data_IF_281625465346
#
_entry.id   IF_281625465346
#
_cell.length_a   1.000
_cell.length_b   1.000
_cell.length_c   1.000
_cell.angle_alpha   90.00
_cell.angle_beta   90.00
_cell.angle_gamma   90.00
#
_symmetry.space_group_name_H-M   'P 1'
#
loop_
_entity.id
_entity.type
_entity.pdbx_description
1 polymer ?
#
# COMPACT_ATOMS: atom_id res chain seq x y z
N UNK A 1 27.30 22.16 -18.43
CA UNK A 1 28.49 21.19 -17.83
C UNK A 1 29.05 20.88 -16.67
N UNK A 2 29.34 20.33 -15.98
CA UNK A 2 28.89 18.55 -15.72
C UNK A 2 27.77 18.04 -15.04
N UNK A 3 26.64 17.85 -15.27
CA UNK A 3 25.77 17.07 -13.98
C UNK A 3 25.70 15.85 -14.83
N UNK A 4 26.68 15.14 -14.32
CA UNK A 4 26.42 13.59 -14.52
C UNK A 4 27.88 12.45 -14.03
N UNK A 5 27.62 11.57 -13.27
CA UNK A 5 28.56 10.73 -12.30
C UNK A 5 28.58 11.21 -10.69
N UNK A 6 27.76 10.96 -9.96
CA UNK A 6 27.84 9.31 -9.72
C UNK A 6 26.77 9.17 -8.97
N UNK A 7 25.46 8.32 -9.56
CA UNK A 7 24.61 8.00 -8.97
C UNK A 7 25.75 6.47 -9.03
N UNK A 8 25.99 5.89 -7.99
CA UNK A 8 26.35 4.62 -7.17
C UNK A 8 25.20 3.40 -7.01
N UNK A 9 25.10 2.79 -8.54
CA UNK A 9 24.33 1.59 -8.60
C UNK A 9 24.80 0.62 -7.42
N UNK A 10 24.84 0.44 -6.46
CA UNK A 10 25.13 -0.29 -5.10
C UNK A 10 24.14 -0.49 -3.89
N UNK A 11 23.59 -0.06 -4.22
CA UNK A 11 21.84 -0.77 -2.99
C UNK A 11 20.49 -0.49 -3.96
N UNK A 12 20.68 -1.08 -4.80
CA UNK A 12 19.26 -1.93 -5.04
C UNK A 12 19.70 -3.29 -4.92
N UNK A 13 19.42 -3.80 -3.62
CA UNK A 13 19.45 -5.04 -3.20
C UNK A 13 17.75 -5.43 -2.79
N UNK A 14 17.29 -5.77 -3.93
CA UNK A 14 16.13 -5.96 -4.09
C UNK A 14 16.03 -7.56 -4.00
N UNK A 15 16.51 -8.31 -2.41
CA UNK A 15 16.26 -9.29 -2.27
C UNK A 15 14.98 -9.49 -1.46
N UNK A 16 13.83 -10.90 -2.05
CA UNK A 16 13.20 -11.16 -0.61
C UNK A 16 13.18 -11.04 0.42
N UNK A 17 12.66 -9.94 1.64
CA UNK A 17 13.06 -9.47 2.46
C UNK A 17 12.75 -10.35 3.69
N UNK A 18 13.27 -11.33 3.90
CA UNK A 18 12.88 -12.90 4.58
C UNK A 18 12.13 -12.70 5.58
N UNK A 19 11.96 -11.14 6.46
CA UNK A 19 11.91 -11.01 8.18
C UNK A 19 10.34 -11.00 7.89
N UNK A 20 9.28 -12.29 8.31
CA UNK A 20 8.52 -11.81 8.56
C UNK A 20 8.01 -10.71 10.08
N UNK A 21 8.84 -10.43 10.10
CA UNK A 21 8.50 -8.96 10.92
C UNK A 21 10.13 -8.21 11.35
N UNK A 22 9.44 -7.14 11.85
CA UNK A 22 10.56 -5.98 11.97
C UNK A 22 10.59 -4.67 12.34
N UNK A 23 11.52 -3.63 12.61
CA UNK A 23 11.13 -2.29 13.26
C UNK A 23 12.16 -1.49 12.96
N UNK A 24 12.02 -0.11 12.88
CA UNK A 24 12.68 1.00 12.76
C UNK A 24 12.08 2.56 13.12
N UNK A 25 13.20 3.34 13.03
CA UNK A 25 13.04 4.14 13.53
C UNK A 25 13.38 5.65 13.32
N UNK A 26 12.83 6.25 13.17
CA UNK A 26 13.37 7.93 12.35
C UNK A 26 14.08 8.41 12.68
N UNK A 27 15.02 9.16 12.42
CA UNK A 27 16.68 10.03 12.35
C UNK A 27 16.58 10.53 13.87
N UNK A 28 15.84 11.05 14.07
CA UNK A 28 15.46 11.82 15.45
C UNK A 28 14.88 10.89 16.57
N UNK A 29 14.38 9.64 16.04
CA UNK A 29 13.97 8.49 16.83
C UNK A 29 12.09 9.46 17.36
N UNK A 30 11.94 10.17 17.29
CA UNK A 30 10.35 10.42 17.56
C UNK A 30 9.45 9.49 16.69
N UNK A 31 9.95 9.21 15.63
CA UNK A 31 8.75 8.56 15.21
C UNK A 31 9.85 6.83 14.66
N UNK A 32 8.52 6.04 15.23
CA UNK A 32 8.94 4.10 15.41
C UNK A 32 8.10 3.63 14.47
N UNK A 33 8.69 2.70 14.03
CA UNK A 33 7.61 1.86 13.12
C UNK A 33 7.87 0.16 13.53
N UNK A 34 6.81 -0.56 13.47
CA UNK A 34 7.31 -2.14 13.62
C UNK A 34 6.10 -2.73 12.48
N UNK A 35 6.61 -3.90 11.67
CA UNK A 35 5.67 -4.43 11.15
C UNK A 35 5.52 -6.11 11.45
N UNK A 36 4.56 -6.52 10.80
CA UNK A 36 4.25 -8.14 11.05
C UNK A 36 3.76 -8.53 9.52
N UNK A 37 4.80 -10.04 9.20
CA UNK A 37 4.04 -10.68 7.80
C UNK A 37 3.37 -12.18 8.33
N UNK A 38 2.13 -12.43 8.09
CA UNK A 38 1.86 -13.75 8.62
C UNK A 38 0.99 -14.34 7.19
N UNK A 39 1.96 -15.67 6.92
CA UNK A 39 1.31 -16.21 6.09
C UNK A 39 -0.32 -16.84 6.35
N UNK A 40 -1.47 -16.77 5.91
CA UNK A 40 -2.52 -17.27 6.30
C UNK A 40 -2.73 -18.72 5.65
N UNK A 41 -3.86 -19.12 5.93
CA UNK A 41 -4.12 -20.81 5.42
C UNK A 41 -4.67 -21.11 4.34
N UNK A 42 -4.14 -20.32 3.21
CA UNK A 42 -4.06 -20.26 1.47
C UNK A 42 -3.00 -21.09 0.81
N UNK A 43 -3.39 -22.29 0.42
CA UNK A 43 -2.74 -22.57 -0.64
C UNK A 43 -1.79 -22.29 -1.43
N UNK A 44 -1.26 -21.08 -2.05
CA UNK A 44 -0.62 -20.76 -2.63
C UNK A 44 0.58 -20.09 -1.51
N UNK A 45 1.90 -19.53 -2.23
CA UNK A 45 2.74 -19.29 -1.60
C UNK A 45 2.16 -17.64 -1.22
N UNK A 46 2.71 -16.68 -0.37
CA UNK A 46 3.21 -15.35 0.37
C UNK A 46 2.95 -14.20 -1.03
N UNK A 47 1.95 -14.15 -1.16
CA UNK A 47 1.73 -12.83 -2.13
C UNK A 47 1.96 -11.37 -1.74
N UNK A 48 1.67 -10.95 -0.49
CA UNK A 48 1.84 -9.73 0.04
C UNK A 48 3.21 -9.17 0.07
N UNK A 49 3.09 -8.33 0.00
CA UNK A 49 4.77 -6.95 0.17
C UNK A 49 4.29 -5.97 0.71
N UNK A 50 5.44 -5.37 1.58
CA UNK A 50 5.32 -4.42 2.25
C UNK A 50 6.45 -3.54 2.19
N UNK A 51 6.36 -2.38 2.46
CA UNK A 51 7.90 -0.72 2.51
C UNK A 51 7.77 -0.72 3.59
N UNK A 52 8.60 -0.73 4.74
CA UNK A 52 8.68 0.69 6.06
C UNK A 52 10.02 0.59 6.06
N UNK A 53 10.41 1.84 5.83
CA UNK A 53 11.56 2.42 6.02
C UNK A 53 11.73 4.12 6.33
N UNK A 54 12.47 4.52 6.81
CA UNK A 54 12.96 5.93 6.57
C UNK A 54 14.46 6.45 5.73
N UNK A 55 14.26 7.58 5.12
CA UNK A 55 15.59 7.95 4.44
C UNK A 55 15.37 9.27 4.26
N UNK A 56 16.35 9.58 3.93
CA UNK A 56 16.78 11.18 4.15
C UNK A 56 16.97 11.35 2.23
N UNK A 57 16.53 12.24 1.93
CA UNK A 57 16.43 13.35 0.40
C UNK A 57 16.58 14.71 0.10
N UNK A 58 17.16 15.41 0.15
CA UNK A 58 17.27 16.79 -0.02
C UNK A 58 17.12 17.34 1.08
N UNK A 59 17.31 17.14 1.88
CA UNK A 59 17.30 17.82 3.33
C UNK A 59 15.82 17.69 4.28
N UNK A 60 14.94 16.43 3.25
CA UNK A 60 14.05 16.24 4.31
C UNK A 60 13.99 14.85 4.42
N UNK A 61 13.80 14.59 5.92
CA UNK A 61 13.25 13.59 6.09
C UNK A 61 11.94 12.76 5.98
N UNK A 62 11.50 11.55 4.98
CA UNK A 62 10.76 10.56 4.12
C UNK A 62 10.46 9.22 5.01
N UNK A 63 9.47 9.01 5.92
CA UNK A 63 9.23 7.71 6.14
C UNK A 63 7.81 6.89 4.97
N UNK A 64 8.57 5.94 4.79
CA UNK A 64 7.97 5.30 3.25
C UNK A 64 7.23 4.04 4.20
N UNK A 65 6.05 4.10 4.06
CA UNK A 65 5.61 2.43 4.29
C UNK A 65 4.15 2.12 3.53
N UNK A 66 3.97 1.20 3.44
CA UNK A 66 2.98 0.54 2.20
C UNK A 66 2.73 -0.76 2.47
N UNK A 67 1.59 -1.43 2.25
CA UNK A 67 1.20 -2.72 2.26
C UNK A 67 0.86 -2.85 0.46
N UNK A 68 1.29 -4.01 -0.37
CA UNK A 68 0.82 -4.70 -1.32
C UNK A 68 0.22 -6.05 -1.27
N UNK A 69 -0.81 -6.06 -1.35
CA UNK A 69 -1.78 -7.17 -0.98
C UNK A 69 -1.63 -7.82 -2.63
N UNK A 70 -1.29 -9.04 -3.28
CA UNK A 70 -1.12 -9.29 -4.33
C UNK A 70 -2.23 -10.56 -4.45
N UNK A 71 -2.84 -10.87 -5.60
CA UNK A 71 -3.54 -12.05 -5.79
C UNK A 71 -3.14 -12.81 -7.41
N UNK A 72 -3.29 -13.48 -7.70
CA UNK A 72 -2.74 -14.56 -9.03
C UNK A 72 -1.47 -14.27 -8.92
N UNK A 73 -0.75 -13.94 -8.12
CA UNK A 73 1.03 -14.59 -8.36
C UNK A 73 1.65 -13.04 -7.57
N UNK A 74 2.84 -13.40 -6.82
CA UNK A 74 3.49 -12.18 -6.58
C UNK A 74 4.30 -10.97 -7.26
N UNK A 75 4.37 -11.37 -8.37
CA UNK A 75 4.93 -10.59 -9.27
C UNK A 75 4.86 -9.16 -9.48
N UNK A 76 3.74 -8.67 -9.66
CA UNK A 76 2.63 -7.09 -9.37
C UNK A 76 2.95 -6.77 -8.13
N UNK A 77 3.05 -7.18 -6.49
CA UNK A 77 2.92 -6.69 -6.02
C UNK A 77 4.73 -6.63 -5.89
N UNK A 78 5.30 -7.14 -5.76
CA UNK A 78 6.82 -7.50 -5.93
C UNK A 78 7.42 -5.94 -6.86
N UNK A 79 6.66 -5.87 -7.44
CA UNK A 79 7.42 -4.63 -8.80
C UNK A 79 7.04 -3.09 -7.89
N UNK A 80 5.63 -3.24 -7.10
CA UNK A 80 5.09 -2.21 -6.64
C UNK A 80 6.07 -1.55 -5.63
N UNK A 81 6.56 -2.81 -4.75
CA UNK A 81 7.46 -2.75 -3.47
C UNK A 81 8.80 -2.16 -4.17
N UNK A 82 9.54 -2.24 -5.10
CA UNK A 82 10.78 -2.02 -5.98
C UNK A 82 10.68 -0.53 -6.67
N UNK A 83 8.91 -0.14 -6.71
CA UNK A 83 9.18 0.71 -8.18
C UNK A 83 8.27 1.83 -7.61
N UNK A 84 7.07 1.70 -6.89
CA UNK A 84 6.19 2.70 -6.96
C UNK A 84 6.42 3.89 -5.84
N UNK A 85 7.16 3.83 -4.60
CA UNK A 85 7.12 5.04 -4.28
C UNK A 85 8.86 5.92 -4.96
N UNK A 86 9.58 5.17 -5.99
CA UNK A 86 10.92 5.33 -6.80
C UNK A 86 10.35 6.57 -7.49
N UNK A 87 8.89 5.99 -8.32
CA UNK A 87 8.06 6.78 -9.33
C UNK A 87 7.70 8.32 -8.36
N UNK A 88 6.90 7.88 -7.68
CA UNK A 88 6.32 9.04 -7.13
C UNK A 88 7.19 10.22 -6.42
N UNK A 89 8.26 9.85 -5.64
CA UNK A 89 9.79 10.69 -5.31
C UNK A 89 10.45 11.14 -6.71
N UNK A 90 10.10 10.82 -8.03
CA UNK A 90 10.63 11.36 -9.09
C UNK A 90 9.56 12.26 -9.99
N UNK A 91 8.34 12.26 -9.22
CA UNK A 91 7.36 13.17 -10.24
C UNK A 91 7.98 14.52 -9.90
N UNK A 92 7.65 15.66 -10.75
CA UNK A 92 8.57 17.18 -10.48
C UNK A 92 7.46 17.57 -9.58
N UNK A 93 6.68 17.40 -9.03
CA UNK A 93 5.75 18.14 -8.23
C UNK A 93 5.39 17.26 -6.69
N UNK A 94 6.36 16.20 -6.30
CA UNK A 94 6.44 15.70 -5.51
C UNK A 94 6.22 17.19 -4.36
N UNK A 95 7.27 17.83 -4.21
CA UNK A 95 7.15 19.00 -2.63
C UNK A 95 6.45 19.83 -2.97
N UNK A 96 5.79 19.79 -3.83
CA UNK A 96 4.52 21.35 -4.18
C UNK A 96 3.41 20.60 -4.67
N UNK A 97 3.11 19.72 -4.60
CA UNK A 97 1.70 18.95 -5.02
C UNK A 97 2.25 17.46 -5.10
N UNK A 98 1.93 16.96 -3.57
CA UNK A 98 2.22 15.74 -3.43
C UNK A 98 0.98 14.76 -3.49
N UNK A 99 -0.30 15.27 -3.40
CA UNK A 99 -1.55 14.54 -4.55
C UNK A 99 -1.29 14.15 -5.49
N UNK A 100 -1.68 15.26 -6.54
CA UNK A 100 -1.23 15.10 -7.91
C UNK A 100 0.44 14.63 -8.22
N UNK A 101 1.36 14.22 -7.31
CA UNK A 101 2.63 13.43 -7.56
C UNK A 101 2.36 11.93 -7.47
N UNK A 102 1.21 11.55 -6.60
CA UNK A 102 1.11 10.64 -5.96
C UNK A 102 0.02 9.63 -7.41
N UNK A 103 -0.64 10.79 -7.56
CA UNK A 103 -1.72 10.40 -8.83
C UNK A 103 -1.47 10.14 -9.72
N UNK A 104 -0.37 10.96 -10.87
CA UNK A 104 0.48 10.51 -11.69
C UNK A 104 1.45 9.20 -11.57
N UNK A 105 2.07 9.10 -10.80
CA UNK A 105 3.18 7.95 -10.10
C UNK A 105 2.60 6.75 -9.79
N UNK A 106 0.81 6.49 -9.55
CA UNK A 106 0.33 5.26 -9.69
C UNK A 106 -0.17 4.82 -11.29
N UNK A 107 -0.54 6.49 -11.52
CA UNK A 107 -0.66 5.99 -13.23
C UNK A 107 0.36 5.22 -14.00
N UNK A 108 0.72 6.13 -14.10
CA UNK A 108 2.45 5.33 -14.30
C UNK A 108 2.97 3.99 -14.37
N UNK A 109 2.70 3.75 -13.02
CA UNK A 109 3.39 2.82 -12.53
C UNK A 109 2.47 1.51 -13.00
N UNK A 110 1.17 1.67 -13.16
CA UNK A 110 0.32 0.27 -13.60
C UNK A 110 0.25 0.75 -14.90
N UNK A 111 0.55 1.54 -15.78
CA UNK A 111 0.76 1.61 -17.26
C UNK A 111 2.02 0.51 -17.52
N UNK A 112 2.76 0.61 -16.69
CA UNK A 112 4.67 0.01 -16.95
C UNK A 112 3.76 -1.38 -16.56
N UNK A 113 3.33 -1.51 -15.63
CA UNK A 113 2.70 -3.36 -15.02
C UNK A 113 1.78 -3.76 -16.38
N UNK A 114 1.45 -3.33 -16.88
CA UNK A 114 0.13 -3.51 -18.05
C UNK A 114 0.86 -4.02 -18.88
N UNK A 115 2.25 -3.11 -19.62
CA UNK A 115 2.41 -3.13 -20.81
C UNK A 115 4.04 -4.35 -20.66
N UNK A 116 3.36 -4.80 -19.14
CA UNK A 116 4.93 -5.73 -19.11
C UNK A 116 3.71 -6.87 -18.31
N UNK A 117 2.81 -7.22 -18.60
CA UNK A 117 1.77 -8.60 -18.14
C UNK A 117 2.24 -9.84 -18.68
N UNK A 118 3.34 -9.64 -19.83
CA UNK A 118 3.70 -11.33 -20.46
C UNK A 118 4.44 -11.63 -19.30
N UNK A 119 5.34 -10.51 -18.76
CA UNK A 119 6.70 -11.02 -17.72
C UNK A 119 5.97 -11.12 -16.41
N UNK A 120 5.31 -9.89 -16.02
CA UNK A 120 4.71 -9.97 -14.69
C UNK A 120 3.70 -10.86 -14.64
N UNK A 121 3.06 -11.47 -15.63
CA UNK A 121 1.86 -12.51 -15.11
C UNK A 121 0.47 -12.03 -15.24
N UNK A 122 -0.35 -12.49 -15.48
CA UNK A 122 -2.52 -11.77 -14.94
C UNK A 122 -3.07 -11.09 -14.09
N UNK A 123 -2.23 -11.32 -12.58
CA UNK A 123 -2.57 -11.11 -11.55
C UNK A 123 -2.40 -9.48 -11.63
N UNK A 124 -2.76 -9.07 -9.96
CA UNK A 124 -2.51 -7.46 -9.60
C UNK A 124 -2.60 -7.45 -8.32
N UNK A 125 -2.42 -6.40 -7.94
CA UNK A 125 -2.46 -5.79 -6.41
C UNK A 125 -3.16 -4.53 -6.04
N UNK A 126 -3.45 -4.79 -4.77
CA UNK A 126 -3.69 -3.40 -4.00
C UNK A 126 -2.53 -2.33 -3.69
N UNK A 127 -2.58 -1.60 -3.07
CA UNK A 127 -1.76 -1.09 -2.81
C UNK A 127 -2.30 0.15 -1.89
N UNK A 128 -1.73 0.21 -0.58
CA UNK A 128 -1.88 1.27 0.63
C UNK A 128 -0.46 1.77 0.99
N UNK A 129 -0.65 2.96 0.63
CA UNK A 129 0.32 3.63 0.99
C UNK A 129 0.52 4.88 2.10
N UNK A 130 1.55 5.09 2.96
CA UNK A 130 2.10 6.29 3.73
C UNK A 130 3.40 6.77 3.56
N UNK A 131 3.39 8.30 3.22
CA UNK A 131 4.42 9.23 3.34
C UNK A 131 4.54 9.99 4.46
N UNK A 132 5.58 10.06 5.23
CA UNK A 132 4.94 11.00 6.24
C UNK A 132 6.89 11.54 5.94
N UNK A 133 6.28 12.64 6.08
CA UNK A 133 7.33 14.51 5.54
C UNK A 133 8.45 14.57 6.99
N UNK A 134 9.20 14.67 7.06
CA UNK A 134 10.10 15.33 8.40
C UNK A 134 9.06 15.11 9.48
N UNK A 135 8.26 14.34 9.80
CA UNK A 135 7.70 13.96 10.80
C UNK A 135 6.38 14.65 11.24
N UNK A 136 5.73 15.59 10.13
CA UNK A 136 4.90 16.02 10.31
C UNK A 136 3.58 16.16 9.24
N UNK A 137 4.05 16.01 8.14
CA UNK A 137 2.82 15.25 6.50
C UNK A 137 2.61 14.76 6.26
N UNK A 138 1.40 13.69 7.06
CA UNK A 138 1.34 12.52 6.51
C UNK A 138 0.39 12.58 5.08
N UNK A 139 0.79 11.77 3.97
CA UNK A 139 0.26 11.34 2.85
C UNK A 139 -0.40 10.17 2.73
N UNK A 140 -1.72 9.76 2.68
CA UNK A 140 -2.07 8.06 2.56
C UNK A 140 -2.88 7.99 1.47
N UNK A 141 -2.17 7.48 0.43
CA UNK A 141 -3.05 6.87 -1.19
C UNK A 141 -3.58 4.89 -0.75
N UNK A 142 -5.14 5.34 -1.35
CA UNK A 142 -5.84 3.69 -1.81
C UNK A 142 -5.96 3.13 -2.88
N UNK A 143 -5.19 2.22 -3.21
CA UNK A 143 -6.27 1.13 -4.89
C UNK A 143 -6.18 -0.02 -3.87
N UNK A 144 -7.30 -0.33 -4.12
CA UNK A 144 -7.94 -1.66 -3.32
C UNK A 144 -8.50 -1.54 -2.49
N UNK A 145 -8.51 -2.81 -1.29
CA UNK A 145 -9.63 -2.91 -0.06
C UNK A 145 -8.41 -3.19 1.11
N UNK A 146 -7.23 -3.17 1.02
CA UNK A 146 -5.92 -2.87 2.35
C UNK A 146 -6.87 -1.66 2.32
N UNK A 147 -6.46 -1.14 4.12
CA UNK A 147 -6.60 -0.20 4.71
C UNK A 147 -6.12 0.57 5.59
N UNK A 148 -5.88 1.95 5.58
CA UNK A 148 -5.48 2.61 6.72
C UNK A 148 -5.60 3.07 7.77
N UNK A 149 -5.42 3.05 9.35
CA UNK A 149 -6.45 3.69 9.93
C UNK A 149 -5.61 4.19 10.81
N UNK A 150 -5.82 5.59 11.18
CA UNK A 150 -5.29 6.60 12.29
C UNK A 150 -5.81 6.93 13.41
N UNK A 151 -5.03 6.47 14.47
CA UNK A 151 -5.72 7.01 16.04
C UNK A 151 -4.82 8.22 16.45
N UNK A 152 -5.72 9.06 16.84
CA UNK A 152 -5.53 10.54 17.23
C UNK A 152 -6.24 10.87 18.92
N UNK A 153 -5.52 10.71 20.26
CA UNK A 153 -6.41 10.68 21.61
C UNK A 153 -7.16 9.63 21.44
N UNK A 154 -6.72 8.66 21.12
CA UNK A 154 -7.24 7.62 20.81
C UNK A 154 -8.73 7.04 20.38
N UNK A 155 -8.75 8.25 19.25
CA UNK A 155 -9.66 7.73 18.60
C UNK A 155 -9.66 7.46 17.27
N UNK A 156 -10.05 6.42 16.74
CA UNK A 156 -9.49 6.14 15.46
C UNK A 156 -10.49 6.96 14.11
N UNK A 157 -9.48 7.18 13.20
CA UNK A 157 -10.42 7.08 11.48
C UNK A 157 -9.57 7.11 10.56
N UNK A 158 -10.47 5.92 9.92
CA UNK A 158 -10.16 5.51 8.57
C UNK A 158 -9.67 6.41 7.70
N UNK A 159 -8.59 6.39 6.99
CA UNK A 159 -7.87 7.38 6.33
C UNK A 159 -8.03 7.25 4.91
N UNK A 160 -8.55 5.67 4.58
CA UNK A 160 -8.75 5.29 2.91
C UNK A 160 -10.30 4.75 2.84
N UNK A 161 -10.21 4.52 1.60
CA UNK A 161 -11.62 4.22 0.97
C UNK A 161 -11.15 2.91 0.64
N UNK A 162 -12.18 1.42 1.17
CA UNK A 162 -11.84 0.89 1.11
C UNK A 162 -12.99 0.27 -0.51
N UNK A 163 -12.35 0.17 -1.38
CA UNK A 163 -12.72 0.20 -3.24
C UNK A 163 -13.25 -1.59 -3.55
N UNK A 164 -14.89 -1.13 -2.78
CA UNK A 164 -14.98 -2.49 -2.88
C UNK A 164 -16.33 -2.65 -4.19
N UNK A 165 -16.56 -3.53 -5.25
CA UNK A 165 -17.52 -4.23 -6.30
C UNK A 165 -19.07 -3.09 -6.09
N UNK A 166 -19.73 -3.26 -5.03
CA UNK A 166 -20.82 -3.04 -4.45
C UNK A 166 -20.60 -1.49 -4.54
N UNK A 167 -19.41 -0.88 -4.24
CA UNK A 167 -19.66 0.68 -3.03
C UNK A 167 -19.34 1.68 -4.70
N UNK A 168 -18.79 0.65 -5.97
CA UNK A 168 -18.29 1.33 -6.98
C UNK A 168 -19.17 0.79 -8.43
N UNK A 169 -20.19 -0.02 -8.17
CA UNK A 169 -21.17 -0.99 -8.86
C UNK A 169 -21.13 0.76 -9.94
N UNK A 170 -21.80 1.82 -9.84
CA UNK A 170 -21.92 2.70 -11.46
C UNK A 170 -20.90 2.85 -12.10
N UNK A 171 -19.22 2.52 -11.40
CA UNK A 171 -18.65 2.77 -12.30
C UNK A 171 -17.82 1.60 -12.77
N UNK A 172 -18.03 0.68 -12.67
CA UNK A 172 -17.82 -0.49 -13.17
C UNK A 172 -18.76 -0.87 -14.83
N UNK A 173 -20.18 -0.73 -14.05
CA UNK A 173 -21.27 -1.08 -14.96
C UNK A 173 -21.29 0.30 -16.37
N UNK A 174 -21.17 1.31 -16.07
CA UNK A 174 -20.51 2.51 -17.07
C UNK A 174 -19.22 2.23 -17.85
N UNK A 175 -18.32 0.85 -17.64
CA UNK A 175 -16.92 1.01 -18.25
C UNK A 175 -17.53 -0.19 -19.30
N UNK A 176 -18.41 -1.00 -19.03
CA UNK A 176 -19.03 -2.21 -19.77
C UNK A 176 -19.22 -3.66 -18.46
N UNK A 177 -18.65 -3.09 -17.97
CA UNK A 177 -18.50 -4.51 -16.73
C UNK A 177 -19.83 -4.59 -15.91
N UNK A 178 -19.92 -6.09 -14.82
CA UNK A 178 -20.79 -6.35 -14.03
C UNK A 178 -20.30 -6.36 -12.78
N UNK A 179 -21.17 -6.32 -11.88
CA UNK A 179 -20.71 -6.60 -10.31
C UNK A 179 -21.61 -7.79 -10.15
N UNK A 180 -21.12 -9.07 -9.83
CA UNK A 180 -21.88 -10.46 -9.17
C UNK A 180 -22.17 -10.30 -8.04
N UNK A 181 -23.19 -10.73 -7.97
CA UNK A 181 -23.53 -11.19 -6.24
C UNK A 181 -23.98 -12.44 -6.42
N UNK A 182 -23.24 -13.47 -5.70
CA UNK A 182 -23.55 -14.83 -5.75
C UNK A 182 -24.22 -15.07 -4.27
N UNK A 183 -25.18 -15.71 -3.94
CA UNK A 183 -25.21 -16.07 -2.15
C UNK A 183 -24.44 -17.51 -1.56
N UNK A 184 -23.57 -16.77 -1.00
CA UNK A 184 -22.45 -17.10 0.26
C UNK A 184 -20.87 -17.16 -0.32
N UNK A 185 -21.08 -15.91 -1.32
CA UNK A 185 -19.42 -15.28 -1.96
C UNK A 185 -19.51 -13.90 -1.72
N UNK A 186 -18.36 -13.24 -1.64
CA UNK A 186 -18.31 -12.09 -1.60
C UNK A 186 -18.57 -11.34 -3.24
N UNK A 187 -19.24 -9.76 -3.20
CA UNK A 187 -19.43 -9.25 -4.54
C UNK A 187 -17.97 -9.03 -5.35
N UNK A 188 -18.31 -9.21 -6.89
CA UNK A 188 -16.92 -9.90 -7.69
C UNK A 188 -17.33 -8.65 -8.99
N UNK A 189 -16.15 -7.68 -9.77
CA UNK A 189 -16.37 -7.73 -10.51
C UNK A 189 -16.02 -8.93 -11.88
N UNK A 190 -16.79 -8.87 -12.66
CA UNK A 190 -17.37 -9.42 -14.07
C UNK A 190 -17.31 -11.09 -13.43
N UNK A 191 -17.73 -11.08 -12.41
CA UNK A 191 -17.64 -12.44 -11.29
C UNK A 191 -16.39 -13.13 -11.24
N UNK A 192 -15.25 -12.92 -11.54
CA UNK A 192 -13.85 -12.92 -10.90
C UNK A 192 -12.91 -12.01 -9.90
N UNK A 193 -13.04 -10.39 -9.61
CA UNK A 193 -12.65 -9.84 -8.40
C UNK A 193 -12.68 -9.31 -7.90
N UNK A 194 -12.81 -9.37 -5.97
CA UNK A 194 -13.19 -8.93 -4.85
C UNK A 194 -12.62 -7.74 -4.89
N UNK A 195 -12.07 -6.89 -5.41
CA UNK A 195 -11.97 -5.65 -5.39
C UNK A 195 -12.56 -4.52 -7.00
N UNK A 196 -12.58 -3.40 -6.75
CA UNK A 196 -12.78 -2.29 -7.93
C UNK A 196 -11.76 -1.40 -8.21
N UNK A 197 -10.66 -1.57 -7.87
CA UNK A 197 -9.59 -1.28 -7.85
C UNK A 197 -8.23 -1.99 -7.49
N UNK A 198 -7.31 -1.61 -8.83
CA UNK A 198 -6.11 -2.81 -8.57
C UNK A 198 -4.86 -2.54 -9.54
N UNK A 199 -3.80 -2.52 -9.38
CA UNK A 199 -2.94 -2.53 -10.38
C UNK A 199 -2.51 -3.66 -10.89
N UNK A 200 -2.35 -3.49 -12.18
CA UNK A 200 -2.33 -5.08 -12.95
C UNK A 200 -3.65 -5.75 -13.43
N UNK A 201 -3.86 -6.52 -13.19
CA UNK A 201 -5.25 -7.24 -13.68
C UNK A 201 -5.69 -6.93 -15.47
N UNK A 202 -5.04 -7.15 -16.06
CA UNK A 202 -4.83 -6.93 -17.76
C UNK A 202 -6.20 -6.77 -18.34
N UNK A 203 -6.40 -8.33 -17.76
CA UNK A 203 -7.79 -9.10 -18.69
C UNK A 203 -8.61 -8.76 -18.06
N UNK A 204 -8.77 -7.50 -16.68
CA UNK A 204 -10.43 -6.64 -16.28
C UNK A 204 -10.08 -5.09 -15.99
N UNK A 205 -9.29 -5.07 -16.91
CA UNK A 205 -8.85 -3.46 -17.05
C UNK A 205 -9.25 -2.52 -17.26
N UNK A 206 -10.18 -2.91 -18.72
CA UNK A 206 -11.27 -1.92 -19.14
C UNK A 206 -12.22 -1.51 -17.87
N UNK A 207 -12.90 -2.47 -16.76
CA UNK A 207 -14.06 -2.25 -15.73
C UNK A 207 -13.04 -1.89 -14.94
N UNK A 208 -11.77 -2.26 -14.13
CA UNK A 208 -11.45 -2.13 -13.18
C UNK A 208 -10.50 0.06 -13.52
N UNK A 209 -10.48 0.48 -11.98
CA UNK A 209 -10.03 1.50 -12.20
C UNK A 209 -8.13 0.78 -11.13
N UNK A 210 -7.77 2.07 -11.10
CA UNK A 210 -6.22 2.29 -10.74
C UNK A 210 -5.49 3.80 -10.42
N UNK A 211 -6.33 4.40 -10.17
CA UNK A 211 -6.59 5.79 -9.31
C UNK A 211 -6.75 5.71 -8.28
N UNK A 212 -6.13 5.90 -7.37
CA UNK A 212 -5.78 6.24 -5.94
C UNK A 212 -6.89 7.29 -5.32
N UNK A 213 -7.68 7.13 -3.98
CA UNK A 213 -8.20 7.80 -3.21
C UNK A 213 -7.10 8.46 -2.06
N UNK A 214 -6.49 9.63 -2.14
CA UNK A 214 -5.69 10.10 -1.35
C UNK A 214 -6.42 11.09 -0.04
N UNK A 215 -5.88 10.95 1.14
CA UNK A 215 -5.79 11.62 2.21
C UNK A 215 -4.63 12.17 2.47
N UNK A 216 -4.78 13.67 3.05
CA UNK A 216 -3.46 14.12 3.96
C UNK A 216 -4.23 14.57 5.37
N UNK A 217 -2.96 14.28 6.54
CA UNK A 217 -3.07 14.72 7.88
C UNK A 217 -1.60 15.43 8.51
N UNK A 218 -1.84 16.14 9.52
CA UNK A 218 -0.83 16.53 9.99
C UNK A 218 -0.58 15.35 11.14
N UNK A 219 0.65 15.16 11.48
CA UNK A 219 1.36 14.60 12.70
C UNK A 219 1.44 15.36 13.86
N UNK A 220 0.96 15.12 15.15
CA UNK A 220 1.33 16.40 15.76
C UNK A 220 1.73 15.31 17.38
N UNK A 221 1.24 15.87 18.83
CA UNK A 221 1.54 15.19 19.56
C UNK A 221 0.40 14.57 20.40
N UNK A 222 -0.67 14.94 19.81
CA UNK A 222 -1.86 14.05 19.48
C UNK A 222 -2.00 12.36 18.90
N UNK A 223 -1.22 12.24 18.07
CA UNK A 223 -0.89 11.50 16.97
C UNK A 223 -0.64 9.95 17.99
N UNK A 224 -1.10 9.54 17.53
CA UNK A 224 -0.89 7.77 18.66
C UNK A 224 0.13 6.99 17.38
N UNK A 225 -0.84 6.62 16.79
CA UNK A 225 -0.44 5.45 15.82
C UNK A 225 -1.15 5.56 14.58
N UNK A 226 -0.24 5.18 13.41
CA UNK A 226 -0.90 4.64 12.17
C UNK A 226 -0.94 3.25 12.30
N UNK A 227 -2.05 2.73 11.39
CA UNK A 227 -2.03 1.20 11.15
C UNK A 227 -2.17 1.35 9.75
N UNK A 228 -1.35 0.20 8.76
CA UNK A 228 -1.58 -0.08 7.34
C UNK A 228 -1.77 -1.67 7.66
N UNK A 229 -2.84 -2.29 7.02
CA UNK A 229 -2.87 -3.70 6.66
C UNK A 229 -3.55 -4.39 5.50
N UNK A 230 -3.54 -5.32 5.59
CA UNK A 230 -4.52 -5.90 3.76
C UNK A 230 -5.25 -6.64 4.32
N UNK A 231 -6.77 -6.68 3.86
CA UNK A 231 -7.86 -7.43 3.66
C UNK A 231 -7.88 -8.00 5.07
N UNK A 232 -6.98 -8.98 5.15
CA UNK A 232 -6.86 -10.25 6.02
C UNK A 232 -6.46 -10.52 7.32
N UNK A 233 -6.32 -8.81 8.07
CA UNK A 233 -6.58 -8.08 9.23
C UNK A 233 -8.10 -7.53 9.41
N UNK A 234 -8.32 -6.96 8.61
CA UNK A 234 -9.48 -6.13 8.45
C UNK A 234 -10.97 -6.83 8.74
N UNK A 235 -11.39 -8.07 7.39
CA UNK A 235 -12.23 -8.88 7.79
C UNK A 235 -12.21 -10.48 8.36
N UNK A 236 -12.39 -10.13 9.54
CA UNK A 236 -12.21 -11.51 10.48
C UNK A 236 -13.26 -12.39 9.83
N UNK A 237 -13.57 -13.43 8.89
CA UNK A 237 -14.50 -14.53 8.48
C UNK A 237 -14.15 -15.41 9.23
N UNK A 238 -15.25 -16.20 9.23
CA UNK A 238 -15.06 -17.61 10.09
C UNK A 238 -14.77 -18.59 9.49
N UNK A 239 -13.78 -18.45 8.34
CA UNK A 239 -13.60 -19.71 7.49
C UNK A 239 -11.97 -18.89 7.40
N UNK A 240 -11.21 -18.35 8.07
CA UNK A 240 -9.44 -18.66 8.25
C UNK A 240 -9.05 -17.35 7.68
N UNK A 241 -8.10 -16.70 7.98
CA UNK A 241 -7.21 -15.13 7.28
C UNK A 241 -6.56 -15.90 6.10
N UNK A 242 -6.51 -15.34 4.92
CA UNK A 242 -6.03 -15.43 4.03
C UNK A 242 -4.93 -14.52 4.45
N UNK A 243 -3.26 -14.23 3.67
CA UNK A 243 -2.12 -13.89 4.23
C UNK A 243 -2.16 -12.27 4.71
N UNK A 244 -1.90 -11.67 5.72
CA UNK A 244 -1.75 -10.67 6.66
C UNK A 244 -0.60 -9.91 6.75
N UNK A 245 -0.62 -8.30 5.94
CA UNK A 245 0.53 -8.03 6.58
C UNK A 245 0.24 -6.63 7.52
N UNK A 246 1.03 -6.66 8.50
CA UNK A 246 0.38 -5.44 9.33
C UNK A 246 1.93 -4.37 9.64
N UNK A 247 1.45 -3.15 9.54
CA UNK A 247 2.43 -2.39 9.61
C UNK A 247 1.89 -0.93 10.73
N UNK A 248 2.51 -0.61 11.59
CA UNK A 248 2.78 0.39 13.00
C UNK A 248 3.27 1.13 12.43
N UNK A 249 3.18 2.63 12.49
CA UNK A 249 4.38 3.71 12.90
C UNK A 249 3.17 4.19 13.47
N UNK A 250 4.67 4.66 15.15
CA UNK A 250 3.79 5.53 16.22
C UNK A 250 4.72 6.41 16.63
N UNK A 251 4.32 6.95 17.38
CA UNK A 251 5.03 8.33 17.86
C UNK A 251 5.72 7.66 19.63
N UNK A 252 6.91 8.58 19.90
CA UNK A 252 7.70 8.66 20.90
C UNK A 252 7.05 8.35 22.64
N UNK A 253 5.68 8.88 21.85
CA UNK A 253 5.29 9.23 23.55
C UNK A 253 4.17 8.09 24.08
N UNK A 254 3.75 7.53 23.18
CA UNK A 254 2.98 6.02 23.51
C UNK A 254 4.23 5.13 23.52
N UNK A 255 4.56 5.05 25.10
CA UNK A 255 4.85 4.04 24.95
C UNK A 255 4.02 2.26 24.80
N UNK A 256 3.80 2.01 23.32
CA UNK A 256 2.97 0.74 23.63
C UNK A 256 4.27 -0.31 23.21
N UNK A 257 4.47 -0.84 23.94
CA UNK A 257 5.48 -2.51 23.86
C UNK A 257 4.94 -3.13 23.05
N UNK A 258 4.47 -3.09 22.06
CA UNK A 258 3.62 -3.80 20.78
C UNK A 258 4.26 -4.78 20.08
N UNK A 259 5.02 -4.57 20.11
CA UNK A 259 6.37 -5.46 19.65
C UNK A 259 6.43 -7.04 19.82
N UNK A 260 5.88 -6.94 21.32
CA UNK A 260 5.55 -8.60 22.08
C UNK A 260 4.17 -8.68 21.59
N UNK A 261 3.15 -7.73 21.66
CA UNK A 261 1.84 -8.44 21.61
C UNK A 261 0.95 -8.51 20.66
N UNK A 262 1.57 -8.91 19.42
CA UNK A 262 0.96 -8.91 18.16
C UNK A 262 1.31 -9.62 16.90
N UNK A 263 2.07 -10.88 17.67
CA UNK A 263 2.96 -12.20 17.25
C UNK A 263 2.07 -13.16 17.47
#
# INVERSE_FOLDING_TARGET
MDWLCCFNSSQYGGGRSSSTSGKGKSHEGIMRFGFSLVKGKASHPMEDYHVAKFMQIQGHELGLFAIYDGHLGDSVPAYLQKHLFANILKEEEFWVDPRRAISKAYDKTDQAILSRAADLGRGGSTAVTAILINGKSLWVANVGDSRAVLSSRGQATQMTTDHEPNTERGSIENRGGFVSNMPGDVPRVNGQLAVSRAFGDKSLKSHLRSDPDIQNAKVDGNTDILVLASDGLWKVNSFGFDASVHLYLFTSCTSLDLGDRIV
#
